data_IF_669799469780
#
_entry.id   IF_669799469780
#
_cell.length_a   1.000
_cell.length_b   1.000
_cell.length_c   1.000
_cell.angle_alpha   90.00
_cell.angle_beta   90.00
_cell.angle_gamma   90.00
#
_symmetry.space_group_name_H-M   'P 1'
#
loop_
_entity.id
_entity.type
_entity.pdbx_description
1 polymer ?
#
# COMPACT_ATOMS: atom_id res chain seq x y z
N UNK A 1 36.43 26.35 21.18
CA UNK A 1 36.04 25.23 21.37
C UNK A 1 34.68 25.06 20.25
N UNK A 2 34.29 23.64 19.72
CA UNK A 2 33.20 23.19 19.61
C UNK A 2 32.17 22.47 20.26
N UNK A 3 31.16 23.58 20.66
CA UNK A 3 30.32 23.04 21.71
C UNK A 3 30.03 21.74 21.30
N UNK A 4 29.90 20.38 21.03
CA UNK A 4 28.84 19.57 20.83
C UNK A 4 27.25 20.42 20.89
N UNK A 5 26.65 20.67 21.09
CA UNK A 5 25.98 21.19 21.47
C UNK A 5 25.65 21.92 20.40
N UNK A 6 26.58 22.58 19.58
CA UNK A 6 26.26 24.16 18.75
C UNK A 6 26.86 23.24 17.35
N UNK A 7 26.32 22.04 16.78
CA UNK A 7 27.18 21.33 15.59
C UNK A 7 25.30 21.22 15.07
N UNK A 8 25.53 22.37 13.97
CA UNK A 8 24.44 22.47 12.60
C UNK A 8 24.11 21.83 12.27
N UNK A 9 23.08 21.41 11.55
CA UNK A 9 22.58 19.78 10.74
C UNK A 9 23.37 20.49 9.44
N UNK A 10 24.13 19.20 8.87
CA UNK A 10 24.84 19.03 7.97
C UNK A 10 26.48 19.39 7.99
N UNK A 11 26.98 19.43 9.48
CA UNK A 11 28.22 19.95 9.70
C UNK A 11 28.45 18.55 11.06
N UNK A 12 30.10 18.23 10.88
CA UNK A 12 30.02 17.26 12.13
C UNK A 12 31.48 17.79 12.52
N UNK A 13 31.63 17.69 13.90
CA UNK A 13 33.20 17.97 15.14
C UNK A 13 34.13 17.00 15.10
N UNK A 14 34.59 16.42 14.20
CA UNK A 14 35.67 15.23 14.76
C UNK A 14 36.71 15.52 15.84
N UNK A 15 36.88 16.71 16.46
CA UNK A 15 37.43 17.25 17.50
C UNK A 15 36.70 18.71 17.81
N UNK A 16 37.11 18.58 19.32
CA UNK A 16 36.83 19.60 19.80
C UNK A 16 36.60 21.02 19.66
N UNK A 17 37.16 21.53 18.21
CA UNK A 17 37.57 22.67 18.04
C UNK A 17 37.66 22.85 16.63
N UNK A 18 37.37 22.21 15.74
CA UNK A 18 36.74 22.18 14.36
C UNK A 18 35.30 21.82 13.69
N UNK A 19 34.45 22.25 13.54
CA UNK A 19 33.50 22.23 12.42
C UNK A 19 34.04 21.54 10.86
N UNK A 20 33.26 20.62 10.34
CA UNK A 20 33.45 20.35 8.91
C UNK A 20 32.14 19.91 8.27
N UNK A 21 32.48 20.41 7.06
CA UNK A 21 31.16 20.22 6.17
C UNK A 21 30.85 18.35 6.33
N UNK A 22 29.60 17.67 6.25
CA UNK A 22 29.34 16.60 5.52
C UNK A 22 29.67 16.57 4.00
N UNK A 23 30.62 15.10 4.02
CA UNK A 23 30.87 15.28 2.64
C UNK A 23 30.14 14.43 1.70
N UNK A 24 30.41 14.35 0.02
CA UNK A 24 29.01 13.63 -0.80
C UNK A 24 28.70 12.26 -0.11
N UNK A 25 27.75 11.38 -0.03
CA UNK A 25 27.37 10.68 0.08
C UNK A 25 26.91 10.22 1.70
N UNK A 26 27.28 11.41 2.46
CA UNK A 26 27.08 11.30 3.91
C UNK A 26 26.21 12.19 4.18
N UNK A 27 25.77 12.23 5.78
CA UNK A 27 24.72 13.06 6.38
C UNK A 27 25.12 13.18 7.52
N UNK A 28 25.03 13.94 8.23
CA UNK A 28 25.29 14.51 9.47
C UNK A 28 24.33 15.15 10.14
N UNK A 29 23.82 14.32 11.08
CA UNK A 29 23.32 14.72 12.17
C UNK A 29 23.39 16.34 13.10
N UNK A 30 22.38 16.55 13.84
CA UNK A 30 23.18 18.10 14.43
C UNK A 30 23.61 17.08 15.75
N UNK A 31 25.00 17.35 16.27
CA UNK A 31 25.78 17.37 17.31
C UNK A 31 26.44 15.31 17.10
N UNK A 32 26.72 15.49 15.70
CA UNK A 32 27.18 14.19 15.54
C UNK A 32 28.92 14.64 15.31
N UNK A 33 29.82 13.36 15.49
CA UNK A 33 31.17 13.43 15.99
C UNK A 33 31.57 13.09 14.66
N UNK A 34 30.62 11.96 14.00
CA UNK A 34 31.25 11.27 12.57
C UNK A 34 29.91 11.17 11.19
N UNK A 35 30.44 11.25 10.63
CA UNK A 35 29.56 11.70 8.90
C UNK A 35 28.34 9.98 8.82
N UNK A 36 27.74 10.36 8.22
CA UNK A 36 26.58 8.60 8.68
C UNK A 36 26.28 8.62 7.32
N UNK A 37 26.67 7.26 6.61
CA UNK A 37 26.92 6.89 5.25
C UNK A 37 24.89 6.78 4.66
N UNK A 38 24.76 7.11 3.52
CA UNK A 38 23.30 7.34 3.26
C UNK A 38 22.68 5.90 3.07
N UNK A 39 21.66 6.15 3.02
CA UNK A 39 21.18 4.93 3.11
C UNK A 39 20.62 4.24 1.15
N UNK A 40 21.31 3.52 1.15
CA UNK A 40 21.09 3.01 -0.50
C UNK A 40 19.92 3.65 -1.18
N UNK A 41 20.02 4.06 -2.36
CA UNK A 41 18.80 4.94 -2.93
C UNK A 41 18.59 5.49 -2.71
N UNK A 42 19.41 6.46 -1.97
CA UNK A 42 19.15 8.10 -1.09
C UNK A 42 20.53 8.91 -2.05
N UNK A 43 19.81 10.01 -2.32
CA UNK A 43 21.37 10.84 -2.56
C UNK A 43 21.18 12.00 -1.79
N UNK A 44 22.84 11.95 -1.05
CA UNK A 44 22.69 12.63 0.07
C UNK A 44 23.80 14.46 -1.02
N UNK A 45 23.45 15.44 -1.05
CA UNK A 45 24.29 15.93 -1.28
C UNK A 45 25.27 16.70 -0.17
N UNK A 46 26.22 17.30 -0.22
CA UNK A 46 27.19 17.82 0.64
C UNK A 46 26.25 18.83 1.89
N UNK A 47 26.95 18.50 2.99
CA UNK A 47 26.30 19.53 3.94
C UNK A 47 24.46 18.79 4.05
N UNK A 48 24.17 18.15 4.11
CA UNK A 48 22.48 17.50 4.41
C UNK A 48 22.48 17.03 5.75
N UNK A 49 21.68 17.27 6.34
CA UNK A 49 21.61 16.76 7.72
C UNK A 49 20.55 15.46 7.96
N UNK A 50 20.10 15.35 6.92
CA UNK A 50 18.87 14.55 6.06
C UNK A 50 18.80 13.63 4.72
N UNK A 51 18.65 12.99 4.75
CA UNK A 51 18.72 11.97 3.16
C UNK A 51 17.60 12.57 2.69
N UNK A 52 17.60 13.06 1.47
CA UNK A 52 16.46 13.56 0.42
C UNK A 52 15.75 12.57 -0.09
N UNK A 53 14.53 11.92 1.04
CA UNK A 53 14.04 11.10 0.70
C UNK A 53 12.58 11.82 -0.30
N UNK A 54 12.07 12.74 -0.61
CA UNK A 54 11.07 13.34 -0.68
C UNK A 54 10.70 12.91 -2.13
N UNK A 55 11.68 12.44 -3.11
CA UNK A 55 11.28 12.15 -4.75
C UNK A 55 10.72 10.73 -4.47
N UNK A 56 10.96 9.89 -3.46
CA UNK A 56 10.66 8.16 -3.13
C UNK A 56 9.42 8.29 -2.41
N UNK A 57 9.07 9.51 -1.59
CA UNK A 57 7.56 9.46 -1.03
C UNK A 57 6.33 9.99 -2.01
N UNK A 58 6.83 10.64 -2.90
CA UNK A 58 6.08 11.13 -3.55
C UNK A 58 5.41 10.17 -4.62
N UNK A 59 6.48 9.41 -5.17
CA UNK A 59 5.84 7.83 -5.80
C UNK A 59 5.16 6.82 -4.76
N UNK A 60 5.81 6.51 -3.89
CA UNK A 60 5.23 5.77 -3.12
C UNK A 60 3.51 5.74 -2.92
N UNK A 61 3.55 7.49 -2.36
CA UNK A 61 2.13 7.70 -2.24
C UNK A 61 0.97 7.27 -3.67
N UNK A 62 2.15 7.88 -4.38
CA UNK A 62 1.05 7.39 -5.78
C UNK A 62 0.80 6.51 -6.49
N UNK A 63 1.48 5.44 -6.12
CA UNK A 63 1.10 3.78 -6.55
C UNK A 63 0.78 3.39 -5.44
N UNK A 64 0.41 3.60 -4.04
CA UNK A 64 -0.66 3.56 -3.09
C UNK A 64 -2.18 4.13 -3.24
N UNK A 65 -2.36 5.06 -3.51
CA UNK A 65 -3.72 6.28 -3.96
C UNK A 65 -3.80 5.14 -5.34
N UNK A 66 -3.32 5.08 -6.34
CA UNK A 66 -3.55 4.57 -7.59
C UNK A 66 -4.12 3.17 -7.70
N UNK A 67 -3.36 2.17 -6.71
CA UNK A 67 -3.80 0.63 -6.32
C UNK A 67 -5.06 0.60 -5.41
N UNK A 68 -5.37 1.67 -4.48
CA UNK A 68 -6.42 1.76 -3.60
C UNK A 68 -8.01 1.84 -5.09
N UNK A 69 -7.44 2.92 -5.24
CA UNK A 69 -8.31 3.55 -6.81
C UNK A 69 -8.75 3.01 -7.58
N UNK A 70 -7.97 1.74 -7.69
CA UNK A 70 -7.73 0.68 -9.16
C UNK A 70 -8.76 -0.47 -8.29
N UNK A 71 -9.04 -1.11 -6.80
CA UNK A 71 -8.86 -1.93 -6.34
C UNK A 71 -10.10 -1.47 -6.07
N UNK A 72 -11.12 -0.18 -5.59
CA UNK A 72 -12.08 0.69 -5.05
C UNK A 72 -13.40 0.56 -6.44
N UNK A 73 -12.38 0.82 -7.94
CA UNK A 73 -13.06 0.70 -9.04
C UNK A 73 -13.80 -0.96 -9.52
N UNK A 74 -12.73 -1.66 -9.27
CA UNK A 74 -12.73 -3.03 -9.84
C UNK A 74 -14.03 -3.93 -8.58
N UNK A 75 -13.95 -3.43 -7.45
CA UNK A 75 -14.69 -3.93 -6.54
C UNK A 75 -16.14 -3.45 -6.48
N UNK A 76 -15.98 -2.50 -6.87
CA UNK A 76 -17.71 -1.92 -8.00
C UNK A 76 -18.22 -2.37 -8.78
N UNK A 77 -17.12 -2.21 -9.77
CA UNK A 77 -17.60 -3.20 -11.21
C UNK A 77 -17.83 -4.73 -10.80
N UNK A 78 -16.82 -5.39 -9.89
CA UNK A 78 -17.34 -6.75 -9.46
C UNK A 78 -18.81 -6.94 -8.33
N UNK A 79 -18.87 -6.10 -7.84
CA UNK A 79 -20.65 -5.98 -7.17
C UNK A 79 -21.55 -5.64 -8.30
N UNK A 80 -21.55 -4.85 -9.30
CA UNK A 80 -22.92 -4.79 -10.53
C UNK A 80 -22.45 -5.96 -11.42
N UNK A 81 -21.30 -6.63 -11.72
CA UNK A 81 -21.29 -8.03 -12.24
C UNK A 81 -22.12 -8.99 -11.41
N UNK A 82 -21.83 -9.31 -10.48
CA UNK A 82 -22.35 -10.46 -9.40
C UNK A 82 -23.94 -9.79 -9.62
N UNK A 83 -24.42 -8.70 -9.56
CA UNK A 83 -25.74 -7.92 -9.14
C UNK A 83 -26.36 -8.63 -10.47
N UNK A 84 -25.65 -8.36 -11.84
CA UNK A 84 -25.97 -8.76 -12.70
C UNK A 84 -26.30 -10.16 -13.16
N UNK A 85 -25.23 -11.31 -12.63
CA UNK A 85 -25.15 -12.64 -12.82
C UNK A 85 -26.18 -13.13 -11.78
N UNK A 86 -26.62 -12.66 -10.99
CA UNK A 86 -27.70 -13.48 -9.58
C UNK A 86 -29.05 -12.97 -10.45
N UNK A 87 -29.35 -11.84 -10.84
CA UNK A 87 -30.72 -11.38 -11.46
C UNK A 87 -30.83 -12.49 -12.69
N UNK A 88 -29.77 -12.56 -13.56
CA UNK A 88 -29.80 -13.81 -14.35
C UNK A 88 -30.10 -15.17 -14.36
N UNK A 89 -29.22 -15.94 -12.66
CA UNK A 89 -29.53 -16.94 -13.01
C UNK A 89 -30.88 -17.18 -12.47
N UNK A 90 -31.96 -16.09 -11.31
CA UNK A 90 -32.82 -16.56 -10.99
C UNK A 90 -34.14 -16.18 -12.17
N UNK A 91 -33.57 -16.08 -13.53
CA UNK A 91 -34.95 -16.36 -14.44
C UNK A 91 -34.77 -17.40 -15.41
N UNK A 92 -33.20 -18.06 -15.25
CA UNK A 92 -32.66 -19.29 -15.67
C UNK A 92 -33.93 -20.00 -14.69
N UNK A 93 -33.70 -20.16 -13.24
CA UNK A 93 -33.79 -21.09 -12.46
C UNK A 93 -35.41 -21.10 -12.53
N UNK A 94 -36.22 -20.13 -12.66
CA UNK A 94 -37.45 -20.22 -12.65
C UNK A 94 -38.29 -21.09 -14.01
N UNK A 95 -37.46 -20.43 -15.04
CA UNK A 95 -37.56 -21.28 -16.35
C UNK A 95 -37.79 -22.97 -16.01
N UNK A 96 -36.59 -22.99 -15.63
CA UNK A 96 -36.48 -24.88 -15.17
C UNK A 96 -37.06 -25.66 -14.53
N UNK A 97 -38.07 -24.73 -13.82
CA UNK A 97 -39.18 -25.38 -13.03
C UNK A 97 -40.81 -25.33 -13.97
N UNK A 98 -40.67 -24.28 -14.48
CA UNK A 98 -41.59 -24.39 -15.48
C UNK A 98 -41.39 -25.72 -16.67
N UNK A 99 -40.16 -25.50 -17.11
CA UNK A 99 -40.14 -26.57 -17.81
C UNK A 99 -40.15 -28.48 -17.49
N UNK A 100 -39.77 -28.28 -16.19
CA UNK A 100 -39.66 -29.71 -15.44
C UNK A 100 -40.90 -30.07 -14.69
N UNK A 101 -42.23 -30.23 -15.19
CA UNK A 101 -43.55 -30.79 -14.77
C UNK A 101 -43.43 -32.17 -14.21
N UNK A 102 -42.25 -32.71 -14.93
CA UNK A 102 -42.24 -34.46 -14.43
C UNK A 102 -41.75 -34.83 -12.72
N UNK A 103 -41.11 -34.06 -12.49
CA UNK A 103 -40.99 -34.44 -10.91
C UNK A 103 -42.10 -34.37 -9.42
N UNK A 104 -43.24 -34.12 -10.26
CA UNK A 104 -44.19 -33.54 -8.91
C UNK A 104 -45.58 -34.58 -9.70
N UNK A 105 -45.16 -35.78 -10.16
CA UNK A 105 -46.06 -36.83 -9.96
C UNK A 105 -45.82 -38.21 -9.50
N UNK A 106 -45.06 -38.29 -8.69
CA UNK A 106 -44.07 -39.64 -7.98
C UNK A 106 -43.79 -39.53 -6.28
N UNK A 107 -44.64 -38.99 -5.32
CA UNK A 107 -44.69 -39.03 -4.21
C UNK A 107 -45.60 -38.99 -3.51
N UNK A 108 -46.79 -38.80 -3.59
CA UNK A 108 -47.66 -39.06 -2.99
C UNK A 108 -49.13 -40.66 -2.59
N UNK A 109 -47.81 -41.73 -3.09
CA UNK A 109 -48.26 -42.72 -2.81
C UNK A 109 -47.70 -44.17 -1.51
N UNK A 110 -47.75 -43.52 -0.49
CA UNK A 110 -46.96 -44.51 0.79
C UNK A 110 -47.56 -43.97 1.85
N UNK A 111 -48.25 -43.33 2.01
CA UNK A 111 -48.92 -43.60 3.68
C UNK A 111 -50.17 -44.12 4.09
N UNK A 112 -50.43 -45.20 3.41
CA UNK A 112 -52.30 -45.80 3.90
C UNK A 112 -51.65 -47.35 3.84
N UNK A 113 -52.26 -47.82 5.18
CA UNK A 113 -52.47 -49.18 5.71
C UNK A 113 -50.77 -49.22 5.95
N UNK A 114 -50.72 -49.43 7.21
CA UNK A 114 -50.76 -51.09 8.70
C UNK A 114 -50.77 -50.04 9.69
#
# INVERSE_FOLDING_TARGET
>A
MCPRSLVRAGEFCPASWKNLTCWQGHYCKPQSIYPVKCPMLTPCPEGTAYPRAYRMTGLLVAVILFGMVLALRLSRGIADLIQRFIRFNSVITDLTHYMNPAKGAGHSDSVAGL
#
